data_IF_289904797657
#
_entry.id   IF_289904797657
#
_cell.length_a   1.000
_cell.length_b   1.000
_cell.length_c   1.000
_cell.angle_alpha   90.00
_cell.angle_beta   90.00
_cell.angle_gamma   90.00
#
_symmetry.space_group_name_H-M   'P 1'
#
loop_
_entity.id
_entity.type
_entity.pdbx_description
1 polymer ?
#
# COMPACT_ATOMS: atom_id res chain seq x y z
N UNK A 1 -17.99 2.50 8.63
CA UNK A 1 -17.09 1.44 8.22
C UNK A 1 -15.67 1.85 8.02
N UNK A 2 -14.99 0.84 8.29
CA UNK A 2 -13.62 0.58 8.40
C UNK A 2 -13.53 -0.04 7.28
N UNK A 3 -12.43 0.77 6.60
CA UNK A 3 -11.52 0.05 5.31
C UNK A 3 -9.95 0.13 5.11
N UNK A 4 -9.74 -0.85 5.70
CA UNK A 4 -7.99 -1.64 5.40
C UNK A 4 -7.69 -1.45 4.22
N UNK A 5 -7.41 -0.99 3.20
CA UNK A 5 -7.06 -0.86 1.92
C UNK A 5 -5.13 -1.76 1.68
N UNK A 6 -4.83 -1.82 2.95
CA UNK A 6 -3.00 -1.96 2.65
C UNK A 6 -2.67 -3.39 3.87
N UNK A 7 -2.90 -3.89 3.12
CA UNK A 7 -2.53 -5.90 3.75
C UNK A 7 -1.79 -6.33 3.41
N UNK A 8 -0.83 -7.55 3.64
CA UNK A 8 -0.26 -8.30 2.98
C UNK A 8 -0.50 -9.50 3.46
N UNK A 9 -0.64 -10.63 2.95
CA UNK A 9 -1.31 -12.09 2.68
C UNK A 9 0.36 -13.06 2.12
N UNK A 10 1.25 -13.62 3.01
CA UNK A 10 2.56 -13.99 2.71
C UNK A 10 2.35 -15.29 3.58
N UNK A 11 3.61 -16.06 3.21
CA UNK A 11 3.81 -17.06 3.95
C UNK A 11 5.30 -16.92 3.84
N UNK A 12 6.05 -17.04 4.99
CA UNK A 12 7.42 -17.13 5.79
C UNK A 12 7.97 -19.01 5.90
N UNK A 13 8.56 -19.45 5.06
CA UNK A 13 9.64 -18.78 4.11
C UNK A 13 9.36 -18.91 3.13
N UNK A 14 7.90 -19.60 2.34
CA UNK A 14 7.91 -19.97 1.26
C UNK A 14 7.45 -19.01 0.19
N UNK A 15 7.08 -18.05 0.07
CA UNK A 15 7.07 -16.57 -0.63
C UNK A 15 8.27 -15.98 -0.90
N UNK A 16 9.63 -15.85 -0.20
CA UNK A 16 10.80 -15.38 0.02
C UNK A 16 11.87 -16.28 -0.64
N UNK A 17 12.69 -16.00 -1.05
CA UNK A 17 13.96 -16.25 -1.17
C UNK A 17 15.42 -15.61 -0.62
N UNK A 18 16.53 -16.23 -1.15
CA UNK A 18 17.62 -15.34 -0.51
C UNK A 18 18.17 -14.04 -0.12
N UNK A 19 17.99 -13.27 -0.96
CA UNK A 19 18.12 -11.62 -1.15
C UNK A 19 17.41 -11.11 0.05
N UNK A 20 15.95 -11.46 0.15
CA UNK A 20 14.67 -11.36 1.31
C UNK A 20 15.45 -11.50 3.17
N UNK A 21 16.24 -12.86 2.70
CA UNK A 21 16.60 -13.46 4.21
C UNK A 21 17.96 -12.53 4.36
N UNK A 22 18.55 -12.38 3.70
CA UNK A 22 20.13 -11.24 4.00
C UNK A 22 19.82 -10.08 4.37
N UNK A 23 18.96 -9.62 3.52
CA UNK A 23 18.62 -7.93 4.12
C UNK A 23 17.39 -8.29 5.81
N UNK A 24 16.96 -8.80 5.87
CA UNK A 24 16.52 -8.74 7.16
C UNK A 24 17.48 -8.92 8.22
N UNK A 25 18.83 -9.85 8.51
CA UNK A 25 19.80 -10.15 8.87
C UNK A 25 20.13 -8.69 8.88
N UNK A 26 20.72 -8.48 8.03
CA UNK A 26 21.78 -7.05 7.37
C UNK A 26 21.12 -6.10 8.44
N UNK A 27 19.54 -6.01 8.75
CA UNK A 27 18.82 -5.07 9.32
C UNK A 27 18.34 -5.06 10.68
N UNK A 28 18.55 -6.30 11.31
CA UNK A 28 18.65 -7.06 12.45
C UNK A 28 16.92 -7.19 12.64
N UNK A 29 16.33 -6.99 11.69
CA UNK A 29 14.88 -7.88 11.70
C UNK A 29 14.60 -9.06 11.56
N UNK A 30 13.81 -10.10 12.31
CA UNK A 30 13.53 -10.91 12.68
C UNK A 30 12.67 -11.72 11.59
N UNK A 31 13.20 -12.77 11.47
CA UNK A 31 12.07 -13.29 10.49
C UNK A 31 10.80 -13.70 10.58
N UNK A 32 11.18 -14.18 12.28
CA UNK A 32 9.62 -14.58 13.04
C UNK A 32 8.69 -13.63 12.89
N UNK A 33 9.35 -12.03 12.72
CA UNK A 33 7.93 -11.25 11.99
C UNK A 33 7.26 -11.26 11.04
N UNK A 34 7.84 -11.86 10.02
CA UNK A 34 6.95 -12.28 9.00
C UNK A 34 6.20 -13.48 8.57
N UNK A 35 6.37 -14.87 9.70
CA UNK A 35 6.25 -15.92 10.31
C UNK A 35 4.60 -15.84 11.06
N UNK A 36 3.35 -16.01 10.25
CA UNK A 36 2.08 -15.85 10.31
C UNK A 36 1.57 -16.85 9.25
N UNK A 37 0.38 -17.32 10.32
CA UNK A 37 -0.89 -18.07 9.75
C UNK A 37 -1.95 -17.24 9.13
N UNK A 38 -2.77 -18.26 8.35
CA UNK A 38 -4.61 -17.44 8.53
C UNK A 38 -4.92 -16.86 9.73
N UNK A 39 -4.56 -17.95 10.42
CA UNK A 39 -5.31 -16.95 12.00
C UNK A 39 -4.83 -16.46 12.22
N UNK A 40 -3.81 -15.70 12.43
CA UNK A 40 -3.15 -14.55 12.97
C UNK A 40 -3.60 -13.21 11.62
N UNK A 41 -3.88 -13.56 10.75
CA UNK A 41 -3.86 -12.83 9.33
C UNK A 41 -5.51 -12.07 9.68
N UNK A 42 -6.34 -13.44 9.81
CA UNK A 42 -7.66 -13.02 10.25
C UNK A 42 -8.07 -12.32 11.49
N UNK A 43 -7.00 -12.40 12.76
CA UNK A 43 -6.81 -11.67 13.83
C UNK A 43 -5.92 -10.47 13.88
N UNK A 44 -5.55 -10.24 13.07
CA UNK A 44 -4.58 -8.89 12.67
C UNK A 44 -5.61 -7.84 11.96
N UNK A 45 -6.98 -8.46 11.05
CA UNK A 45 -6.97 -7.35 10.32
C UNK A 45 -8.18 -7.35 10.75
N UNK A 46 -9.27 -7.65 12.05
CA UNK A 46 -10.67 -8.12 12.84
C UNK A 46 -11.24 -6.83 12.38
N UNK A 47 -10.52 -5.83 12.94
CA UNK A 47 -10.94 -4.55 13.35
C UNK A 47 -11.54 -4.18 12.53
N UNK A 48 -11.47 -4.55 10.42
CA UNK A 48 -11.96 -3.58 9.54
C UNK A 48 -12.73 -4.22 8.89
N UNK A 49 -14.04 -3.69 8.78
CA UNK A 49 -15.16 -3.87 7.77
C UNK A 49 -14.81 -4.71 6.59
N UNK A 50 -13.98 -3.84 5.63
CA UNK A 50 -12.99 -4.57 4.56
C UNK A 50 -11.93 -4.28 4.59
N UNK A 51 -11.05 -5.22 4.03
CA UNK A 51 -10.04 -5.17 3.82
C UNK A 51 -9.42 -5.93 1.99
N UNK A 52 -8.27 -4.43 1.75
CA UNK A 52 -7.71 -5.48 0.80
C UNK A 52 -6.67 -5.51 0.89
N UNK A 53 -6.74 -7.13 0.16
CA UNK A 53 -5.59 -7.92 0.74
C UNK A 53 -4.55 -8.57 -0.76
N UNK A 54 -3.44 -8.85 -0.74
CA UNK A 54 -2.37 -8.77 -1.68
C UNK A 54 -1.26 -9.30 -1.24
N UNK A 55 -0.33 -10.17 -1.86
CA UNK A 55 0.88 -9.86 -1.92
C UNK A 55 1.99 -9.35 -2.37
N UNK A 56 3.20 -9.20 -2.60
CA UNK A 56 4.02 -8.63 -3.42
C UNK A 56 4.94 -9.47 -3.98
N UNK A 57 4.88 -8.82 -5.15
CA UNK A 57 5.96 -10.10 -6.73
C UNK A 57 6.76 -9.27 -6.72
N UNK A 58 8.25 -9.63 -6.59
CA UNK A 58 9.30 -8.77 -6.35
C UNK A 58 10.68 -9.55 -6.32
N UNK A 59 10.98 -10.15 -7.76
CA UNK A 59 12.36 -11.38 -7.74
C UNK A 59 13.57 -10.63 -7.35
N UNK A 60 13.96 -9.71 -7.87
CA UNK A 60 14.84 -8.65 -7.36
C UNK A 60 15.23 -8.36 -6.15
N UNK A 61 14.10 -9.13 -5.22
CA UNK A 61 14.22 -8.36 -4.06
C UNK A 61 13.94 -9.70 -2.66
N UNK A 62 13.77 -10.57 -3.72
CA UNK A 62 13.36 -12.00 -2.98
C UNK A 62 11.88 -12.05 -2.59
N UNK A 63 11.14 -11.59 -3.11
CA UNK A 63 9.34 -11.51 -2.97
C UNK A 63 8.92 -12.38 -4.13
N UNK A 64 8.28 -13.50 -3.51
CA UNK A 64 7.27 -14.07 -4.48
C UNK A 64 6.15 -15.04 -3.76
N UNK A 65 5.00 -13.39 -3.81
CA UNK A 65 3.87 -14.26 -3.07
C UNK A 65 2.53 -14.68 -3.97
N UNK A 66 2.19 -15.66 -3.75
CA UNK A 66 1.21 -16.16 -4.76
C UNK A 66 -0.44 -15.72 -4.80
N UNK A 67 0.05 -14.67 -6.11
CA UNK A 67 -2.05 -14.41 -5.82
C UNK A 67 -2.88 -15.59 -5.85
N UNK A 68 -2.54 -16.57 -6.25
CA UNK A 68 -3.78 -17.94 -5.57
C UNK A 68 -3.94 -18.26 -4.42
N UNK A 69 -2.86 -17.77 -3.81
CA UNK A 69 -3.31 -18.36 -1.95
C UNK A 69 -3.90 -17.05 -1.93
N UNK A 70 -3.66 -15.81 -2.38
CA UNK A 70 -4.95 -14.43 -1.39
C UNK A 70 -6.20 -14.65 -2.16
N UNK A 71 -6.54 -15.39 -3.55
CA UNK A 71 -7.76 -15.64 -3.89
C UNK A 71 -8.52 -17.09 -3.09
N UNK A 72 -7.93 -17.81 -2.62
CA UNK A 72 -8.40 -18.81 -1.99
C UNK A 72 -8.65 -17.92 -0.81
N UNK A 73 -7.82 -17.38 0.03
CA UNK A 73 -8.06 -16.22 1.08
C UNK A 73 -9.55 -15.92 1.04
N UNK A 74 -9.69 -14.61 0.03
CA UNK A 74 -10.76 -14.09 -0.68
C UNK A 74 -12.33 -14.96 -0.71
N UNK A 75 -11.92 -15.98 -1.29
CA UNK A 75 -13.13 -17.15 -1.61
C UNK A 75 -13.64 -17.48 -0.17
N UNK A 76 -12.76 -18.06 1.02
CA UNK A 76 -13.18 -18.53 2.13
C UNK A 76 -14.21 -17.31 2.93
N UNK A 77 -13.84 -15.66 2.50
CA UNK A 77 -14.00 -14.86 3.44
C UNK A 77 -14.63 -13.48 2.30
N UNK A 78 -15.79 -13.85 0.73
CA UNK A 78 -16.02 -12.57 0.14
C UNK A 78 -16.01 -11.59 0.93
N UNK A 79 -17.14 -11.40 1.89
CA UNK A 79 -17.72 -10.36 2.93
C UNK A 79 -16.79 -9.47 3.22
N UNK A 80 -15.77 -9.78 3.25
CA UNK A 80 -14.46 -8.76 3.79
C UNK A 80 -13.59 -8.76 3.16
N UNK A 81 -12.75 -9.34 2.41
CA UNK A 81 -11.64 -9.54 1.78
C UNK A 81 -12.07 -9.33 0.11
N UNK A 82 -10.48 -8.34 -0.28
CA UNK A 82 -10.84 -7.94 -1.87
C UNK A 82 -10.07 -8.61 -2.45
N UNK A 83 -9.59 -8.98 -3.24
CA UNK A 83 -8.20 -9.74 -3.88
C UNK A 83 -7.77 -8.24 -4.81
N UNK A 84 -6.43 -7.72 -4.45
CA UNK A 84 -5.31 -6.95 -5.47
C UNK A 84 -4.41 -8.03 -6.07
N UNK A 85 -4.23 -8.11 -7.08
CA UNK A 85 -3.35 -9.05 -8.08
C UNK A 85 -1.60 -7.78 -7.62
N UNK A 86 -0.94 -9.23 -7.52
CA UNK A 86 0.57 -8.45 -7.53
C UNK A 86 1.13 -8.66 -8.92
N UNK A 87 1.52 -8.24 -9.69
CA UNK A 87 2.38 -8.24 -10.78
C UNK A 87 4.04 -7.95 -10.90
N UNK A 88 5.26 -8.55 -10.68
CA UNK A 88 5.99 -8.24 -11.20
C UNK A 88 6.50 -7.77 -12.64
N UNK A 89 7.04 -7.07 -12.74
CA UNK A 89 7.01 -6.30 -14.26
C UNK A 89 8.62 -6.78 -14.73
N UNK A 90 8.87 -7.27 -14.51
CA UNK A 90 10.73 -8.03 -15.13
C UNK A 90 10.25 -9.49 -15.24
N UNK A 91 9.08 -10.02 -15.00
CA UNK A 91 8.39 -11.52 -15.43
C UNK A 91 8.32 -11.26 -16.94
N UNK A 92 8.64 -12.26 -17.79
CA UNK A 92 8.70 -12.39 -19.34
C UNK A 92 7.39 -12.46 -19.58
N UNK A 93 6.01 -12.51 -18.82
CA UNK A 93 4.72 -13.08 -19.21
C UNK A 93 4.06 -12.32 -17.98
N UNK A 94 4.23 -11.15 -17.62
CA UNK A 94 3.75 -10.37 -16.68
C UNK A 94 2.48 -9.63 -16.67
N UNK A 95 2.34 -9.66 -17.99
CA UNK A 95 0.81 -8.97 -18.89
C UNK A 95 0.36 -10.29 -19.19
N UNK A 96 0.65 -10.95 -19.30
CA UNK A 96 -0.51 -12.35 -19.73
C UNK A 96 -0.76 -12.72 -17.78
N UNK A 97 0.37 -12.32 -16.94
CA UNK A 97 -0.39 -12.61 -15.78
C UNK A 97 -1.84 -11.97 -15.39
N UNK A 98 -0.82 -10.38 -15.30
CA UNK A 98 -2.17 -9.50 -14.87
C UNK A 98 -3.64 -9.52 -15.50
N UNK A 99 -3.51 -10.17 -17.02
CA UNK A 99 -4.86 -10.27 -17.74
C UNK A 99 -5.40 -11.87 -17.48
N UNK A 100 -5.02 -12.53 -16.86
CA UNK A 100 -5.38 -13.69 -16.02
C UNK A 100 -5.89 -13.92 -14.81
N UNK A 101 -5.15 -12.89 -14.00
CA UNK A 101 -5.80 -12.42 -12.75
C UNK A 101 -7.02 -11.52 -12.78
N UNK A 102 -6.83 -10.80 -13.68
CA UNK A 102 -7.89 -9.60 -13.87
C UNK A 102 -9.27 -10.71 -13.99
N UNK A 103 -9.23 -11.30 -14.88
CA UNK A 103 -10.09 -12.08 -16.14
C UNK A 103 -10.89 -13.15 -15.88
N UNK A 104 -10.04 -13.95 -15.01
CA UNK A 104 -10.28 -15.43 -14.61
C UNK A 104 -10.37 -15.41 -13.06
N UNK A 105 -9.47 -14.95 -12.34
CA UNK A 105 -9.41 -14.76 -11.01
C UNK A 105 -9.82 -13.39 -10.21
N UNK A 106 -10.56 -12.73 -10.88
CA UNK A 106 -11.41 -11.42 -10.76
C UNK A 106 -10.61 -10.56 -9.72
N UNK A 107 -9.42 -10.22 -9.80
CA UNK A 107 -8.75 -9.37 -8.69
C UNK A 107 -9.59 -7.70 -9.07
N UNK A 108 -9.16 -6.89 -8.10
CA UNK A 108 -10.16 -5.54 -8.17
C UNK A 108 -9.01 -4.29 -7.94
N UNK A 109 -8.05 -4.57 -8.22
CA UNK A 109 -6.65 -3.99 -8.71
C UNK A 109 -5.35 -4.42 -8.39
N UNK A 110 -4.79 -3.58 -8.57
CA UNK A 110 -3.23 -3.98 -8.87
C UNK A 110 -1.85 -3.65 -7.11
N UNK A 111 -1.27 -4.40 -7.16
CA UNK A 111 -0.37 -4.30 -6.17
C UNK A 111 1.34 -4.02 -6.79
N UNK A 112 1.91 -2.95 -6.68
CA UNK A 112 3.40 -3.02 -7.25
C UNK A 112 4.22 -2.17 -6.39
N UNK A 113 5.23 -2.62 -6.66
CA UNK A 113 6.37 -1.92 -5.41
C UNK A 113 7.28 -1.85 -6.61
N UNK A 114 8.37 -0.35 -7.34
CA UNK A 114 9.11 -0.57 -7.98
C UNK A 114 10.79 -0.47 -7.40
N UNK A 115 10.49 -0.08 -5.62
CA UNK A 115 11.99 -0.48 -5.40
C UNK A 115 12.38 -1.60 -5.04
N UNK A 116 11.20 -2.87 -4.83
CA UNK A 116 11.43 -3.77 -4.55
C UNK A 116 11.56 -4.57 -6.17
N UNK A 117 10.45 -4.45 -6.86
CA UNK A 117 10.95 -4.82 -8.61
C UNK A 117 12.30 -4.30 -8.92
N UNK A 118 13.14 -3.98 -8.80
CA UNK A 118 14.37 -3.06 -9.40
C UNK A 118 13.92 -2.55 -10.67
N UNK A 119 13.03 -1.68 -10.95
CA UNK A 119 12.49 -1.10 -12.06
C UNK A 119 12.45 -0.24 -12.13
N UNK A 120 12.59 1.08 -13.00
CA UNK A 120 12.33 2.34 -12.66
C UNK A 120 10.50 2.90 -13.05
N UNK A 121 9.78 3.58 -12.17
CA UNK A 121 8.37 3.53 -12.25
C UNK A 121 8.13 4.23 -13.65
N UNK A 122 9.10 4.77 -14.22
CA UNK A 122 8.31 5.12 -16.03
C UNK A 122 9.34 4.38 -16.64
N UNK A 123 9.41 3.06 -16.26
CA UNK A 123 10.26 1.73 -17.46
C UNK A 123 8.41 1.57 -18.33
N UNK A 124 9.05 0.78 -19.82
CA UNK A 124 8.13 0.59 -20.61
C UNK A 124 6.86 -0.26 -20.50
N UNK A 125 7.72 -1.15 -18.74
CA UNK A 125 7.13 -2.59 -18.37
C UNK A 125 5.83 -1.84 -17.50
N UNK A 126 6.53 -0.70 -16.81
CA UNK A 126 5.19 -0.36 -16.23
C UNK A 126 4.01 0.48 -16.69
N UNK A 127 4.22 1.35 -18.14
CA UNK A 127 3.27 2.37 -18.59
C UNK A 127 2.47 0.80 -19.67
N UNK A 128 2.81 -0.47 -20.04
CA UNK A 128 2.19 -1.41 -20.10
C UNK A 128 0.63 -1.46 -18.62
N UNK A 129 1.22 -1.56 -17.72
CA UNK A 129 0.37 -1.89 -16.97
C UNK A 129 -0.90 -1.20 -16.35
N UNK A 130 -0.13 0.38 -16.51
CA UNK A 130 -0.79 1.54 -16.30
C UNK A 130 -2.03 1.49 -17.70
N UNK A 131 -1.21 1.63 -18.02
CA UNK A 131 -2.48 1.35 -19.69
C UNK A 131 -3.68 0.52 -19.68
N UNK A 132 -3.06 -0.70 -18.95
CA UNK A 132 -4.20 -1.80 -19.11
C UNK A 132 -5.13 -1.32 -17.58
N UNK A 133 -3.98 -0.98 -16.85
CA UNK A 133 -5.39 -0.92 -15.17
C UNK A 133 -6.30 0.42 -15.93
N UNK A 134 -5.84 1.92 -16.24
CA UNK A 134 -6.75 2.63 -16.37
C UNK A 134 -7.69 2.47 -17.65
N UNK A 135 -7.38 1.72 -18.52
CA UNK A 135 -8.63 0.77 -19.91
C UNK A 135 -9.38 0.22 -18.78
N UNK A 136 -8.78 -0.90 -17.53
CA UNK A 136 -10.22 -1.93 -17.33
C UNK A 136 -10.59 -0.82 -15.61
N UNK A 137 -10.26 0.15 -15.44
CA UNK A 137 -10.56 0.99 -14.04
C UNK A 137 -10.05 0.54 -12.79
N UNK A 138 -9.22 -0.10 -13.40
CA UNK A 138 -7.89 -1.39 -11.54
C UNK A 138 -7.44 0.20 -11.47
N UNK A 139 -8.06 0.19 -9.78
CA UNK A 139 -6.74 1.21 -9.05
C UNK A 139 -5.64 0.42 -9.01
N UNK A 140 -4.54 1.34 -8.98
CA UNK A 140 -3.02 0.87 -8.14
C UNK A 140 -2.86 1.28 -6.86
N UNK A 141 -2.22 0.18 -5.89
CA UNK A 141 -1.59 0.37 -4.67
C UNK A 141 -0.13 0.12 -5.30
N UNK A 142 0.97 1.46 -5.25
CA UNK A 142 2.17 1.25 -5.07
C UNK A 142 3.30 1.34 -4.17
N UNK A 143 3.95 0.87 -3.92
CA UNK A 143 5.55 1.41 -2.83
C UNK A 143 5.91 2.56 -3.49
N UNK A 144 6.20 3.71 -2.87
CA UNK A 144 6.61 4.67 -2.95
C UNK A 144 6.80 5.26 -1.86
N UNK A 145 7.51 4.43 -1.15
CA UNK A 145 8.48 4.66 0.34
C UNK A 145 10.16 4.13 0.55
N UNK A 146 10.71 3.86 1.34
CA UNK A 146 12.00 3.56 1.69
C UNK A 146 11.58 2.28 2.23
N UNK A 147 12.68 1.04 1.76
CA UNK A 147 12.73 0.01 2.19
C UNK A 147 13.83 -0.72 2.72
N UNK A 148 13.98 -1.95 3.55
CA UNK A 148 14.98 -2.75 3.96
C UNK A 148 15.79 -3.44 3.04
N UNK A 149 14.98 -3.49 1.55
CA UNK A 149 15.94 -4.11 1.09
C UNK A 149 17.08 -3.32 0.16
N UNK A 150 17.76 -4.08 -0.37
CA UNK A 150 18.89 -3.52 -1.07
C UNK A 150 19.10 -3.97 -2.18
N UNK A 151 20.31 -3.39 -2.63
CA UNK A 151 20.18 -3.47 -4.59
C UNK A 151 19.56 -3.35 -5.61
N UNK A 152 18.92 -1.64 -4.92
CA UNK A 152 17.62 -1.07 -6.25
C UNK A 152 18.13 -0.07 -5.58
N UNK A 153 17.82 1.29 -6.27
CA UNK A 153 18.27 2.74 -6.25
C UNK A 153 17.04 2.90 -5.46
N UNK A 154 17.14 3.90 -4.11
CA UNK A 154 16.08 4.45 -3.81
C UNK A 154 15.13 5.54 -4.06
N UNK A 155 15.95 6.33 -5.40
CA UNK A 155 15.03 6.54 -5.89
C UNK A 155 14.24 6.59 -7.13
N UNK A 156 14.07 4.81 -6.72
CA UNK A 156 12.64 4.25 -7.23
C UNK A 156 11.23 4.33 -6.69
N UNK A 157 11.48 4.50 -5.48
CA UNK A 157 10.69 4.80 -4.54
C UNK A 157 9.93 6.48 -4.11
N UNK A 158 10.89 7.28 -5.12
CA UNK A 158 10.25 8.99 -4.92
C UNK A 158 8.65 9.06 -5.51
N UNK A 159 7.67 9.35 -4.46
CA UNK A 159 6.53 9.85 -4.99
C UNK A 159 6.74 10.40 -6.03
N UNK A 160 7.55 11.64 -6.31
CA UNK A 160 7.34 12.44 -8.03
C UNK A 160 7.47 11.65 -8.98
N UNK A 161 8.02 10.96 -9.05
CA UNK A 161 7.72 9.64 -10.58
C UNK A 161 6.00 9.49 -10.80
N UNK A 162 5.31 9.91 -9.78
CA UNK A 162 4.04 9.16 -10.25
C UNK A 162 2.73 10.42 -10.65
N UNK A 163 3.71 11.67 -10.04
CA UNK A 163 3.01 12.77 -10.44
C UNK A 163 2.85 12.71 -12.64
N UNK A 164 3.94 12.05 -12.70
CA UNK A 164 4.27 11.98 -14.17
C UNK A 164 3.43 11.03 -14.67
N UNK A 165 3.25 10.24 -13.57
CA UNK A 165 2.48 8.89 -14.53
C UNK A 165 0.71 9.56 -14.80
N UNK A 166 0.15 10.12 -13.58
CA UNK A 166 -0.53 10.86 -13.10
C UNK A 166 -1.07 11.68 -14.71
N UNK A 167 -0.09 12.44 -15.06
CA UNK A 167 -0.31 13.21 -15.93
C UNK A 167 -0.41 11.99 -17.66
N UNK A 168 -0.01 11.51 -17.81
CA UNK A 168 0.25 10.03 -18.53
C UNK A 168 -0.73 9.07 -18.64
N UNK A 169 -1.62 9.32 -17.44
CA UNK A 169 -3.01 8.29 -16.97
C UNK A 169 -3.56 9.10 -16.19
N UNK A 170 -4.72 10.29 -16.53
CA UNK A 170 -5.28 11.07 -15.81
C UNK A 170 -6.35 10.24 -15.42
N UNK A 171 -7.30 9.14 -15.86
CA UNK A 171 -8.04 8.77 -15.27
C UNK A 171 -7.67 7.47 -14.56
N UNK A 172 -6.38 6.98 -14.05
CA UNK A 172 -6.16 6.36 -13.02
C UNK A 172 -5.75 6.56 -12.09
N UNK A 173 -6.27 5.63 -11.25
CA UNK A 173 -6.27 5.96 -9.62
C UNK A 173 -4.97 4.96 -9.16
N UNK A 174 -4.15 5.94 -8.46
CA UNK A 174 -3.30 5.43 -8.12
C UNK A 174 -3.19 6.03 -6.35
N UNK A 175 -2.71 4.92 -5.13
CA UNK A 175 -2.40 5.33 -3.87
C UNK A 175 -1.14 4.49 -3.72
N UNK A 176 -0.27 6.10 -3.49
CA UNK A 176 1.01 5.93 -2.89
C UNK A 176 1.03 5.27 -1.66
N UNK A 177 1.95 4.89 -1.24
CA UNK A 177 1.38 3.61 0.00
C UNK A 177 2.53 4.45 0.90
N UNK A 178 2.40 4.05 2.45
CA UNK A 178 2.93 4.85 3.18
C UNK A 178 3.29 6.59 3.56
N UNK A 179 2.24 7.08 2.96
CA UNK A 179 2.69 8.96 2.71
C UNK A 179 4.02 9.24 2.03
N UNK A 180 4.66 8.34 1.19
CA UNK A 180 5.79 8.29 0.69
C UNK A 180 6.94 8.38 1.31
N UNK A 181 7.08 7.69 2.71
CA UNK A 181 7.92 7.67 4.11
C UNK A 181 9.35 7.94 3.09
N UNK A 182 10.09 8.14 3.36
CA UNK A 182 10.43 9.34 4.17
C UNK A 182 9.97 10.67 2.93
N UNK A 183 10.10 10.92 1.89
CA UNK A 183 9.45 12.06 1.15
C UNK A 183 8.84 12.59 0.92
N UNK A 184 7.95 13.03 2.55
CA UNK A 184 6.48 12.99 2.68
C UNK A 184 5.81 14.37 1.96
N UNK A 185 6.62 15.68 1.93
CA UNK A 185 6.41 16.91 1.24
C UNK A 185 6.18 16.54 -0.29
N UNK A 186 7.12 15.72 -0.83
CA UNK A 186 6.72 15.20 -2.58
C UNK A 186 5.64 14.80 -2.97
N UNK A 187 5.37 13.92 -1.56
CA UNK A 187 4.01 12.66 -1.88
C UNK A 187 2.81 13.69 -1.46
N UNK A 188 2.97 14.62 -0.60
CA UNK A 188 2.07 15.63 -0.52
C UNK A 188 1.87 16.33 -1.44
N UNK A 189 2.30 17.05 -2.53
CA UNK A 189 2.43 17.74 -3.57
C UNK A 189 1.74 17.08 -4.51
N UNK A 190 2.55 15.86 -5.18
CA UNK A 190 1.94 15.01 -5.88
C UNK A 190 0.56 14.43 -5.87
N UNK A 191 0.02 13.92 -4.74
CA UNK A 191 -1.49 13.85 -4.55
C UNK A 191 -2.55 15.06 -4.25
N UNK A 192 -1.99 16.38 -4.02
CA UNK A 192 -2.67 17.49 -4.18
C UNK A 192 -2.73 17.87 -5.68
N UNK A 193 -1.75 18.23 -6.29
CA UNK A 193 -1.51 18.32 -7.57
C UNK A 193 -2.13 17.49 -8.46
N UNK A 194 -2.51 16.23 -8.21
CA UNK A 194 -2.74 14.89 -9.06
C UNK A 194 -4.46 14.70 -9.14
N UNK A 195 -5.32 14.51 -9.74
CA UNK A 195 -6.98 14.64 -8.68
C UNK A 195 -7.15 13.22 -8.47
N UNK A 196 -6.59 12.13 -9.55
CA UNK A 196 -6.49 10.65 -8.85
C UNK A 196 -5.42 10.25 -8.25
N UNK A 197 -4.46 10.61 -7.68
CA UNK A 197 -3.38 10.74 -6.78
C UNK A 197 -3.92 10.49 -5.37
N UNK A 198 -3.75 9.15 -4.64
CA UNK A 198 -4.42 9.12 -3.47
C UNK A 198 -3.00 8.53 -2.45
N UNK A 199 -2.77 8.60 -1.01
CA UNK A 199 -2.52 8.33 -0.61
C UNK A 199 -2.78 7.30 0.38
N UNK A 200 -2.00 6.49 1.34
CA UNK A 200 -1.93 5.79 2.23
C UNK A 200 -1.30 6.12 3.72
N UNK A 201 -1.55 5.72 4.89
CA UNK A 201 -0.72 6.09 6.32
C UNK A 201 -0.09 4.94 6.49
N UNK A 202 -0.04 3.88 6.40
CA UNK A 202 -0.03 2.82 6.56
C UNK A 202 1.51 2.98 7.14
N UNK A 203 2.11 1.93 7.94
CA UNK A 203 3.55 1.67 8.50
C UNK A 203 4.26 3.02 9.18
N UNK A 204 3.41 4.38 9.72
CA UNK A 204 3.69 5.09 10.04
C UNK A 204 3.64 5.10 11.87
N UNK A 205 2.90 4.40 11.70
CA UNK A 205 2.42 4.12 13.31
C UNK A 205 2.80 4.17 14.40
N UNK A 206 3.97 3.44 13.98
CA UNK A 206 5.40 2.76 15.03
C UNK A 206 6.45 3.89 14.86
N UNK A 207 6.32 5.14 14.13
CA UNK A 207 6.82 6.06 13.96
C UNK A 207 6.43 7.87 14.75
N UNK A 208 6.39 7.80 15.99
CA UNK A 208 5.06 8.60 16.37
C UNK A 208 5.67 10.31 16.18
N UNK A 209 6.54 10.25 15.90
CA UNK A 209 7.03 11.51 15.44
C UNK A 209 7.10 12.27 14.63
N UNK A 210 7.62 10.99 13.57
CA UNK A 210 7.44 11.09 11.77
C UNK A 210 5.90 11.47 11.11
N UNK A 211 5.16 10.16 12.01
CA UNK A 211 3.67 10.22 11.87
C UNK A 211 2.93 11.87 12.17
N UNK A 212 3.16 12.08 13.43
CA UNK A 212 2.58 13.35 13.58
C UNK A 212 2.85 14.47 12.68
N UNK A 213 4.14 14.72 12.61
CA UNK A 213 4.44 15.71 11.26
C UNK A 213 3.91 15.59 9.93
N UNK A 214 3.88 14.47 9.24
CA UNK A 214 3.39 13.92 8.38
C UNK A 214 2.03 14.52 8.30
N UNK A 215 1.64 14.14 9.40
CA UNK A 215 -0.07 14.46 9.06
C UNK A 215 -0.03 16.11 9.78
N UNK A 216 0.75 16.08 10.18
CA UNK A 216 0.33 17.82 10.18
C UNK A 216 0.64 18.63 9.01
N UNK A 217 1.44 18.26 8.06
CA UNK A 217 2.25 18.85 6.68
C UNK A 217 0.71 18.63 6.21
N UNK A 218 0.31 17.37 6.04
CA UNK A 218 -0.83 17.05 5.18
C UNK A 218 -2.06 18.06 5.48
N UNK A 219 -2.38 18.69 6.93
CA UNK A 219 -3.51 19.09 7.21
C UNK A 219 -3.27 20.63 6.75
N UNK A 220 -1.55 21.34 6.88
CA UNK A 220 -1.28 22.26 6.20
C UNK A 220 -1.37 22.80 5.14
N UNK A 221 -1.16 21.51 4.48
CA UNK A 221 -1.47 21.85 2.76
C UNK A 221 -3.15 21.35 2.40
N UNK A 222 -3.71 21.36 3.24
CA UNK A 222 -5.16 21.16 2.83
C UNK A 222 -5.39 19.52 2.04
N UNK A 223 -4.24 18.40 1.70
CA UNK A 223 -4.55 17.36 1.55
C UNK A 223 -5.14 16.30 1.95
N UNK A 224 -5.71 16.24 3.13
CA UNK A 224 -6.30 15.25 4.46
C UNK A 224 -6.90 14.52 3.58
N UNK A 225 -8.13 14.88 2.83
CA UNK A 225 -9.02 14.54 1.51
C UNK A 225 -8.57 13.23 0.97
N UNK A 226 -7.42 13.41 -0.01
CA UNK A 226 -6.97 12.03 -0.32
C UNK A 226 -5.96 11.31 0.25
N UNK A 227 -6.19 11.40 1.64
CA UNK A 227 -5.18 10.39 2.89
C UNK A 227 -6.71 8.93 2.73
N UNK A 228 -6.27 7.85 2.48
CA UNK A 228 -6.85 6.55 2.88
C UNK A 228 -6.40 5.75 4.23
N UNK A 229 -7.05 5.28 4.81
CA UNK A 229 -6.47 4.15 5.83
C UNK A 229 -5.87 3.01 5.55
N UNK A 230 -4.82 2.89 6.16
CA UNK A 230 -4.28 0.92 5.88
C UNK A 230 -3.40 0.80 7.05
N UNK A 231 -3.47 -0.88 7.49
CA UNK A 231 -2.32 -0.67 8.61
C UNK A 231 -1.00 -1.42 7.93
N UNK A 232 -0.66 -1.81 6.77
CA UNK A 232 0.72 -2.33 6.39
C UNK A 232 0.77 -4.36 7.00
N UNK A 233 -0.59 -4.80 7.38
CA UNK A 233 -0.03 -5.51 8.15
C UNK A 233 0.70 -6.84 7.54
N UNK A 234 1.87 -7.65 7.44
CA UNK A 234 2.16 -7.37 9.50
C UNK A 234 2.51 -6.71 9.99
N UNK A 235 3.45 -5.35 9.54
CA UNK A 235 4.03 -4.37 10.23
C UNK A 235 3.30 -4.22 11.32
N UNK A 236 1.74 -3.25 11.05
CA UNK A 236 1.09 -3.46 12.53
C UNK A 236 -0.30 -3.91 12.24
N UNK A 237 -0.93 -4.84 13.24
CA UNK A 237 -2.54 -4.23 13.22
C UNK A 237 -3.32 -3.32 13.05
N UNK A 238 -4.67 -3.84 12.33
CA UNK A 238 -5.54 -3.05 12.00
C UNK A 238 -6.27 -2.65 13.50
N UNK A 239 -6.24 -2.94 14.38
CA UNK A 239 -6.55 -1.95 15.76
C UNK A 239 -5.04 -1.34 16.30
N UNK A 240 -4.16 -1.65 16.33
CA UNK A 240 -3.07 -1.21 16.78
C UNK A 240 -3.28 0.30 15.90
N UNK A 241 -3.15 0.45 14.44
CA UNK A 241 -3.11 1.23 13.41
C UNK A 241 -4.05 1.79 13.81
N UNK A 242 -5.70 2.14 13.90
CA UNK A 242 -6.21 2.63 14.35
C UNK A 242 -5.92 3.94 15.55
N UNK A 243 -5.77 3.01 16.72
CA UNK A 243 -5.20 3.78 18.04
C UNK A 243 -4.34 4.47 17.84
N UNK A 244 -2.95 3.78 17.34
CA UNK A 244 -1.79 4.83 16.24
C UNK A 244 -2.45 6.24 16.25
N UNK A 245 -3.30 6.14 15.11
CA UNK A 245 -3.75 7.42 14.71
C UNK A 245 -4.32 8.32 15.39
N UNK A 246 -5.31 7.60 16.37
CA UNK A 246 -6.54 8.14 17.03
C UNK A 246 -5.45 9.15 18.59
N UNK A 247 -4.18 8.70 19.27
CA UNK A 247 -3.01 8.62 19.69
C UNK A 247 -2.35 9.49 19.13
N UNK A 248 -1.86 10.06 17.83
CA UNK A 248 -0.99 10.95 17.21
C UNK A 248 -0.93 12.20 17.94
N UNK A 249 -2.04 12.70 18.18
CA UNK A 249 -1.63 14.16 18.94
C UNK A 249 -0.97 13.76 20.58
N UNK A 250 -0.67 13.07 21.04
CA UNK A 250 -0.29 12.58 22.77
C UNK A 250 1.07 13.90 22.61
N UNK A 251 2.63 13.42 21.30
CA UNK A 251 3.27 14.43 20.93
C UNK A 251 2.87 15.79 21.43
N UNK A 252 2.22 16.38 20.74
CA UNK A 252 1.60 17.66 20.47
C UNK A 252 0.93 18.18 21.56
N UNK A 253 0.32 17.49 22.63
CA UNK A 253 -0.53 17.31 23.91
C UNK A 253 0.77 17.93 24.73
N UNK A 254 1.59 16.92 24.47
CA UNK A 254 2.65 17.06 25.74
C UNK A 254 3.90 18.41 25.47
N UNK A 255 3.99 18.75 24.29
CA UNK A 255 4.58 19.22 24.30
C UNK A 255 4.00 21.24 23.65
N UNK A 256 3.12 21.31 23.62
CA UNK A 256 2.13 22.51 23.15
C UNK A 256 2.14 22.60 21.82
N UNK A 257 2.34 21.73 21.03
CA UNK A 257 2.61 21.65 19.48
C UNK A 257 1.02 21.99 18.52
N UNK A 258 0.97 23.01 18.06
CA UNK A 258 0.02 22.13 16.82
C UNK A 258 -1.14 20.99 16.97
N UNK A 259 -1.83 20.78 17.28
CA UNK A 259 -3.18 19.67 16.79
C UNK A 259 -3.33 19.18 15.89
N UNK A 260 -3.72 17.56 15.14
CA UNK A 260 -4.40 16.84 13.78
C UNK A 260 -5.78 17.34 14.60
N UNK A 261 -6.23 18.05 13.62
CA UNK A 261 -7.91 18.19 13.68
C UNK A 261 -8.48 16.77 13.70
N UNK A 262 -9.60 16.61 14.74
CA UNK A 262 -10.57 15.40 14.63
C UNK A 262 -11.09 14.91 13.40
N UNK A 263 -11.45 16.05 12.41
CA UNK A 263 -12.14 15.82 11.19
C UNK A 263 -11.11 15.25 10.77
N UNK A 264 -9.45 15.21 10.29
CA UNK A 264 -8.92 14.72 9.92
C UNK A 264 -8.69 13.33 10.06
N UNK A 265 -8.82 13.18 11.17
CA UNK A 265 -8.92 11.87 12.28
C UNK A 265 -9.55 10.87 11.31
N UNK A 266 -11.09 11.13 11.98
CA UNK A 266 -12.07 10.61 11.62
C UNK A 266 -12.39 10.64 9.79
N UNK A 267 -12.26 11.58 9.43
CA UNK A 267 -12.27 11.58 7.89
C UNK A 267 -11.16 10.56 7.27
N UNK A 268 -10.15 10.03 7.95
CA UNK A 268 -8.97 9.11 6.92
C UNK A 268 -9.51 7.86 7.58
N UNK A 269 -10.55 7.74 9.19
CA UNK A 269 -11.07 6.40 9.37
C UNK A 269 -12.24 5.89 8.78
N UNK A 270 -12.85 6.77 8.38
CA UNK A 270 -14.56 6.49 8.14
C UNK A 270 -14.70 6.61 6.42
N UNK A 271 -13.68 7.09 5.87
CA UNK A 271 -13.89 7.64 4.07
C UNK A 271 -13.86 6.16 3.56
N UNK A 272 -14.92 5.97 2.21
CA UNK A 272 -15.30 5.50 1.57
C UNK A 272 -14.28 5.04 0.51
N UNK A 273 -13.41 4.34 1.09
CA UNK A 273 -11.94 4.23 0.07
C UNK A 273 -12.45 3.35 -1.13
N UNK A 274 -13.15 2.81 -0.87
CA UNK A 274 -13.95 1.33 -2.18
C UNK A 274 -14.21 2.35 -3.04
N UNK A 275 -15.26 3.19 -3.00
CA UNK A 275 -16.20 4.05 -3.36
C UNK A 275 -14.68 4.87 -4.47
N UNK A 276 -13.69 5.47 -4.02
CA UNK A 276 -12.52 6.34 -4.59
C UNK A 276 -11.94 5.65 -5.27
N UNK A 277 -11.75 4.28 -5.35
CA UNK A 277 -11.02 3.92 -5.84
C UNK A 277 -12.21 2.84 -6.94
N UNK A 278 -13.49 3.07 -7.41
CA UNK A 278 -13.49 2.52 -8.23
C UNK A 278 -14.21 1.07 -7.85
N UNK A 279 -13.96 0.32 -7.04
CA UNK A 279 -14.50 -1.10 -6.71
C UNK A 279 -15.42 -1.17 -5.65
N UNK A 280 -16.27 -0.67 -5.07
CA UNK A 280 -17.78 -0.13 -4.66
C UNK A 280 -18.81 -0.71 -5.57
N UNK A 281 -19.00 -1.00 -6.77
CA UNK A 281 -20.36 -1.11 -7.76
C UNK A 281 -19.83 -2.44 -7.43
N UNK A 282 -21.24 -2.79 -7.19
CA UNK A 282 -22.29 -4.43 -6.99
C UNK A 282 -22.19 -4.29 -8.57
N UNK A 283 -21.49 -5.30 -9.35
CA UNK A 283 -22.05 -6.02 -10.76
C UNK A 283 -23.57 -6.79 -10.26
#
# INVERSE_FOLDING_TARGET
MLIDIHTHFVRCPDDFTEPFFSDLERCGIPVSSWSYGEEEYLAGTSAADKVVVFGLNARKTGWGAQNQRVVELVQRHPEKYIFFTSIDPTAPDFMEQLQNDHQNLHCKGVKLGPIYQGLHPLSPQYYQIYEYCEKHHLPIITHMATTFSSGVPLEYARPVHMDRVACDFPELKIVLAHLGHPWIDECIAAIRHQPNLYADISALYYRPWQFYNALLAVQEYGAGHKLLFGSDFPATTTADSVAGLRNVNQIAIRAGLPQISEELIEGILHRNSLAILGIDQEE
#
